data_IF_978003873164
#
_entry.id   IF_978003873164
#
_cell.length_a   1.000
_cell.length_b   1.000
_cell.length_c   1.000
_cell.angle_alpha   90.00
_cell.angle_beta   90.00
_cell.angle_gamma   90.00
#
_symmetry.space_group_name_H-M   'P 1'
#
loop_
_entity.id
_entity.type
_entity.pdbx_description
1 polymer ?
#
# COMPACT_ATOMS: atom_id res chain seq x y z
N UNK A 1 -15.01 18.63 -10.01
CA UNK A 1 -15.65 17.44 -10.23
C UNK A 1 -14.60 16.54 -10.88
N UNK A 2 -13.58 16.78 -12.98
CA UNK A 2 -13.03 16.02 -12.79
C UNK A 2 -11.65 15.66 -12.37
N UNK A 3 -10.85 16.23 -12.03
CA UNK A 3 -9.61 16.45 -11.20
C UNK A 3 -10.04 15.29 -10.27
N UNK A 4 -10.98 15.98 -8.72
CA UNK A 4 -11.58 14.96 -7.83
C UNK A 4 -11.50 13.35 -8.29
N UNK A 5 -12.24 13.57 -9.55
CA UNK A 5 -12.74 11.78 -9.46
C UNK A 5 -11.85 11.27 -9.98
N UNK A 6 -10.53 11.71 -10.94
CA UNK A 6 -9.44 11.29 -11.45
C UNK A 6 -8.77 10.90 -10.32
N UNK A 7 -8.30 11.68 -9.27
CA UNK A 7 -7.65 11.78 -8.18
C UNK A 7 -7.64 10.25 -7.39
N UNK A 8 -9.38 10.40 -7.09
CA UNK A 8 -9.93 9.33 -6.74
C UNK A 8 -9.61 7.89 -7.18
N UNK A 9 -10.04 7.89 -8.71
CA UNK A 9 -9.66 6.53 -9.44
C UNK A 9 -8.30 5.93 -9.53
N UNK A 10 -7.31 7.18 -9.49
CA UNK A 10 -5.81 7.01 -8.90
C UNK A 10 -5.93 6.24 -7.67
N UNK A 11 -6.34 6.50 -6.87
CA UNK A 11 -5.92 6.02 -5.47
C UNK A 11 -6.94 4.75 -5.67
N UNK A 12 -7.89 4.66 -6.08
CA UNK A 12 -8.16 3.23 -5.95
C UNK A 12 -7.40 2.12 -6.69
N UNK A 13 -6.80 2.34 -7.68
CA UNK A 13 -5.84 1.50 -8.35
C UNK A 13 -4.41 1.14 -7.59
N UNK A 14 -3.78 2.24 -7.11
CA UNK A 14 -2.66 2.32 -6.63
C UNK A 14 -2.93 1.85 -5.13
N UNK A 15 -3.93 1.93 -4.52
CA UNK A 15 -4.63 1.05 -3.16
C UNK A 15 -4.82 -0.44 -3.98
N UNK A 16 -5.39 -0.88 -4.61
CA UNK A 16 -5.40 -2.35 -5.23
C UNK A 16 -4.14 -3.20 -5.68
N UNK A 17 -3.15 -2.29 -5.91
CA UNK A 17 -1.65 -2.69 -6.09
C UNK A 17 -0.97 -2.86 -5.27
N UNK A 18 -1.11 -2.23 -4.06
CA UNK A 18 -0.57 -2.47 -2.59
C UNK A 18 -1.96 -3.50 -2.24
N UNK A 19 -2.48 -3.57 -2.18
CA UNK A 19 -3.24 -5.17 -1.66
C UNK A 19 -3.20 -6.44 -2.59
N UNK A 20 -2.53 -6.10 -4.12
CA UNK A 20 -2.22 -7.27 -4.51
C UNK A 20 -0.54 -7.80 -4.07
N UNK A 21 0.07 -6.83 -4.42
CA UNK A 21 1.09 -7.08 -4.17
C UNK A 21 1.09 -7.70 -2.41
N UNK A 22 0.82 -7.49 -1.61
CA UNK A 22 0.54 -7.32 -0.10
C UNK A 22 0.15 -9.57 -0.26
N UNK A 23 -1.02 -9.97 -1.07
CA UNK A 23 -1.38 -10.84 -1.31
C UNK A 23 -0.44 -12.13 -1.74
N UNK A 24 0.18 -11.51 -2.54
CA UNK A 24 0.94 -12.76 -3.23
C UNK A 24 2.28 -12.94 -2.11
N UNK A 25 2.60 -11.91 -1.67
CA UNK A 25 3.74 -12.10 -0.18
C UNK A 25 3.00 -12.89 0.71
N UNK A 26 1.93 -13.04 1.53
CA UNK A 26 0.99 -13.92 2.31
C UNK A 26 0.91 -15.01 2.07
N UNK A 27 0.48 -15.52 0.67
CA UNK A 27 0.49 -17.07 -0.19
C UNK A 27 1.69 -17.45 -0.37
N UNK A 28 3.09 -16.89 -0.02
CA UNK A 28 4.48 -17.29 0.32
C UNK A 28 4.65 -17.98 1.16
N UNK A 29 3.90 -17.39 2.91
CA UNK A 29 4.72 -17.44 4.04
C UNK A 29 4.16 -19.15 4.10
N UNK A 30 3.19 -19.65 3.72
CA UNK A 30 2.70 -21.03 4.36
C UNK A 30 1.43 -21.01 5.44
N UNK A 31 1.20 -22.20 5.80
CA UNK A 31 0.82 -22.14 7.30
C UNK A 31 2.12 -21.79 8.58
N UNK A 32 1.87 -20.55 9.27
CA UNK A 32 2.43 -19.87 10.00
C UNK A 32 1.88 -18.66 10.21
N UNK A 33 2.84 -17.79 11.54
CA UNK A 33 3.01 -16.44 11.49
C UNK A 33 3.86 -15.99 10.46
N UNK A 34 3.28 -15.42 9.52
CA UNK A 34 4.49 -14.63 8.92
C UNK A 34 4.43 -13.23 9.52
N UNK A 35 5.16 -12.52 8.98
CA UNK A 35 5.77 -11.13 9.52
C UNK A 35 4.76 -10.53 9.64
N UNK A 36 4.16 -9.46 10.76
CA UNK A 36 2.84 -8.42 11.08
C UNK A 36 3.04 -7.21 9.88
N UNK A 37 3.90 -6.95 9.55
CA UNK A 37 4.20 -6.01 8.40
C UNK A 37 3.36 -6.10 7.01
N UNK A 38 3.19 -7.15 6.30
CA UNK A 38 2.77 -7.44 5.46
C UNK A 38 1.41 -7.56 5.86
N UNK A 39 0.90 -8.15 6.62
CA UNK A 39 -0.47 -8.29 7.13
C UNK A 39 -1.00 -6.74 7.43
N UNK A 40 -0.27 -5.71 7.82
CA UNK A 40 -0.55 -4.84 7.80
C UNK A 40 -0.40 -4.06 6.27
N UNK A 41 0.21 -4.25 5.56
CA UNK A 41 0.28 -3.69 4.14
C UNK A 41 -1.02 -4.33 3.29
N UNK A 42 -1.42 -5.49 3.67
CA UNK A 42 -2.89 -5.72 2.77
C UNK A 42 -3.99 -5.36 3.75
N UNK A 43 -4.08 -4.54 5.32
CA UNK A 43 -4.56 -3.93 5.80
C UNK A 43 -4.59 -2.21 4.96
N UNK A 44 -3.54 -1.93 4.63
CA UNK A 44 -3.41 -0.52 4.22
C UNK A 44 -3.88 -0.71 2.60
N UNK A 45 -3.93 -1.00 1.85
CA UNK A 45 -4.44 -1.57 0.54
C UNK A 45 -5.73 -1.78 0.64
N UNK A 46 -6.08 -2.32 1.65
CA UNK A 46 -7.80 -2.77 1.48
C UNK A 46 -8.53 -1.48 2.23
N UNK A 47 -8.20 -1.11 3.22
CA UNK A 47 -8.52 0.38 3.56
C UNK A 47 -8.41 1.60 2.77
N UNK A 48 -7.59 1.55 1.75
CA UNK A 48 -7.49 2.57 0.90
C UNK A 48 -8.27 2.04 -0.45
N UNK A 49 -8.50 0.91 -0.83
CA UNK A 49 -9.85 0.61 -1.75
C UNK A 49 -11.38 0.91 -1.31
N UNK A 50 -11.26 0.68 0.31
CA UNK A 50 -12.55 1.01 0.62
C UNK A 50 -12.91 2.63 0.82
N UNK A 51 -11.97 3.41 1.46
CA UNK A 51 -11.63 4.88 1.35
C UNK A 51 -12.14 5.67 -0.17
N UNK A 52 -11.35 5.04 -1.12
CA UNK A 52 -11.10 5.44 -2.31
C UNK A 52 -12.54 5.10 -3.03
N UNK A 53 -13.19 4.01 -2.64
CA UNK A 53 -14.20 3.65 -3.35
C UNK A 53 -15.52 4.56 -2.90
N UNK A 54 -15.82 4.76 -1.40
CA UNK A 54 -16.43 5.78 -1.00
C UNK A 54 -16.53 6.94 -1.28
N UNK A 55 -15.28 7.64 -1.54
CA UNK A 55 -14.75 8.74 -2.42
C UNK A 55 -15.04 8.94 -3.19
N UNK A 56 -15.04 8.24 -4.42
CA UNK A 56 -16.03 7.82 -5.97
C UNK A 56 -17.50 7.86 -5.68
N UNK A 57 -17.78 7.14 -4.72
CA UNK A 57 -19.62 7.01 -4.25
C UNK A 57 -20.34 8.86 -4.03
N UNK A 58 -18.69 9.29 -3.21
CA UNK A 58 -19.46 10.95 -2.84
C UNK A 58 -19.42 12.02 -3.83
N UNK A 59 -18.78 11.86 -4.92
CA UNK A 59 -18.87 12.91 -5.42
C UNK A 59 -20.35 13.03 -6.52
N UNK A 60 -20.83 11.64 -6.19
CA UNK A 60 -22.14 11.60 -6.93
C UNK A 60 -23.47 11.84 -5.76
N UNK A 61 -23.06 12.16 -4.36
CA UNK A 61 -23.96 12.23 -3.47
C UNK A 61 -23.78 13.83 -2.46
N UNK A 62 -23.85 15.00 -3.03
CA UNK A 62 -23.38 16.22 -2.36
C UNK A 62 -23.77 16.26 -0.81
N UNK A 63 -24.30 14.95 -0.12
CA UNK A 63 -24.33 15.03 1.08
C UNK A 63 -23.58 14.20 1.80
N UNK A 64 -23.06 13.62 1.05
CA UNK A 64 -21.37 13.38 1.70
C UNK A 64 -20.10 13.99 1.30
N UNK A 65 -20.51 14.65 0.24
CA UNK A 65 -18.63 15.54 0.21
C UNK A 65 -18.99 16.61 1.05
N UNK A 66 -18.57 16.30 2.30
CA UNK A 66 -18.20 17.09 3.52
C UNK A 66 -17.41 16.96 4.80
N UNK A 67 -17.40 17.55 6.19
CA UNK A 67 -16.46 16.94 6.97
C UNK A 67 -16.00 14.95 6.81
N UNK A 68 -17.16 14.25 6.63
CA UNK A 68 -16.51 13.22 6.56
C UNK A 68 -15.47 12.37 5.65
N UNK A 69 -15.74 12.85 4.28
CA UNK A 69 -14.92 12.52 3.40
C UNK A 69 -13.80 12.97 3.98
N UNK A 70 -13.51 14.29 4.55
CA UNK A 70 -12.39 14.65 5.00
C UNK A 70 -11.78 13.52 5.93
N UNK A 71 -12.51 13.31 6.87
CA UNK A 71 -12.36 12.17 7.81
C UNK A 71 -11.58 11.28 7.55
N UNK A 72 -12.55 10.55 6.40
CA UNK A 72 -11.92 9.21 5.57
C UNK A 72 -10.65 9.38 5.18
N UNK A 73 -10.17 10.71 4.67
CA UNK A 73 -8.96 10.49 3.60
C UNK A 73 -8.05 10.71 4.88
N UNK A 74 -8.07 11.36 5.76
CA UNK A 74 -7.62 11.68 6.93
C UNK A 74 -6.93 10.17 7.65
N UNK A 75 -8.07 9.61 7.54
CA UNK A 75 -7.29 8.17 8.58
C UNK A 75 -6.56 7.15 7.89
N UNK A 76 -7.40 7.39 6.20
CA UNK A 76 -6.42 6.87 5.14
C UNK A 76 -4.97 7.42 5.05
N UNK A 77 -4.43 8.46 5.23
CA UNK A 77 -3.74 9.00 5.15
C UNK A 77 -2.38 8.99 6.43
N UNK A 78 -3.68 8.88 7.89
CA UNK A 78 -2.71 8.00 9.32
C UNK A 78 -2.11 6.37 8.71
N UNK A 79 -2.90 5.72 8.67
CA UNK A 79 -2.92 4.08 8.57
C UNK A 79 -1.54 4.12 7.37
N UNK A 80 -1.81 4.56 6.29
CA UNK A 80 -0.69 4.54 5.35
C UNK A 80 0.55 5.45 5.71
N UNK A 81 0.63 6.45 6.53
CA UNK A 81 1.88 6.80 7.45
C UNK A 81 2.59 5.79 7.66
N UNK A 82 1.82 5.43 8.68
CA UNK A 82 2.81 4.72 9.70
C UNK A 82 3.26 2.96 9.13
N UNK A 83 2.33 2.83 8.00
CA UNK A 83 2.27 2.04 6.84
C UNK A 83 4.03 1.91 6.47
N UNK A 84 4.06 2.95 5.80
CA UNK A 84 5.29 3.42 4.80
C UNK A 84 6.13 3.62 6.03
N UNK A 85 6.07 4.01 6.96
CA UNK A 85 7.44 4.45 7.96
C UNK A 85 7.69 2.77 8.52
N UNK A 86 6.79 2.05 8.81
CA UNK A 86 6.71 0.53 9.07
C UNK A 86 7.49 -0.09 8.45
N UNK A 87 7.47 0.04 6.80
CA UNK A 87 8.01 -0.64 5.91
C UNK A 87 9.55 -0.05 5.53
N UNK A 88 9.64 0.95 5.68
CA UNK A 88 10.79 1.57 5.58
C UNK A 88 11.61 1.23 6.73
N UNK A 89 11.32 1.09 7.36
CA UNK A 89 12.28 1.09 8.97
C UNK A 89 12.74 -0.94 9.03
N UNK A 90 11.80 -1.25 8.03
CA UNK A 90 12.02 -2.95 8.40
C UNK A 90 12.56 -3.25 6.89
N UNK A 91 12.10 -2.82 5.80
CA UNK A 91 12.89 -3.47 4.94
C UNK A 91 14.32 -2.83 4.19
N UNK A 92 14.48 -1.64 4.86
CA UNK A 92 15.22 -0.50 4.58
C UNK A 92 15.66 -0.65 2.53
N UNK A 93 16.69 0.39 1.90
CA UNK A 93 16.95 0.14 0.91
C UNK A 93 18.26 -0.70 0.79
N UNK A 94 18.26 -1.45 -0.17
CA UNK A 94 19.52 -2.27 -0.81
C UNK A 94 19.43 -3.39 -2.00
N UNK A 95 20.35 -3.83 -2.09
CA UNK A 95 20.32 -4.27 -3.72
C UNK A 95 19.83 -6.09 -3.06
N UNK A 96 18.86 -6.38 -3.80
CA UNK A 96 17.98 -7.60 -3.60
C UNK A 96 18.89 -8.34 -4.64
N UNK A 97 19.94 -8.25 -5.24
CA UNK A 97 21.03 -9.37 -5.44
C UNK A 97 22.31 -9.11 -4.57
N UNK A 98 22.85 -9.05 -3.68
CA UNK A 98 23.60 -9.03 -2.62
C UNK A 98 23.24 -9.87 -1.63
N UNK A 99 24.31 -11.09 -1.64
CA UNK A 99 24.44 -11.97 -0.31
C UNK A 99 24.04 -11.88 1.26
N UNK A 100 24.52 -10.31 1.53
CA UNK A 100 24.92 -9.67 2.77
C UNK A 100 23.72 -8.94 3.31
N UNK A 101 23.16 -8.19 2.11
CA UNK A 101 21.54 -7.69 2.63
C UNK A 101 20.21 -8.53 2.46
N UNK A 102 20.09 -9.66 2.01
CA UNK A 102 19.32 -10.69 2.13
C UNK A 102 19.52 -11.50 3.35
N UNK A 103 20.94 -11.61 3.83
CA UNK A 103 21.23 -11.99 5.16
C UNK A 103 20.79 -11.84 6.36
N UNK A 104 21.06 -10.12 5.94
CA UNK A 104 20.78 -9.42 7.40
C UNK A 104 18.91 -9.04 7.74
N UNK A 105 18.50 -9.10 6.21
CA UNK A 105 17.19 -9.34 6.37
C UNK A 105 15.97 -10.39 6.04
N UNK A 106 16.71 -11.79 6.74
CA UNK A 106 16.51 -12.77 5.96
C UNK A 106 14.99 -12.99 6.81
N UNK A 107 14.94 -12.98 8.09
CA UNK A 107 13.54 -12.87 8.71
C UNK A 107 12.54 -12.21 7.84
N UNK A 108 12.49 -11.54 7.22
CA UNK A 108 11.42 -10.68 6.35
C UNK A 108 11.58 -11.51 4.76
N UNK A 109 12.05 -11.53 4.34
CA UNK A 109 12.70 -11.99 2.87
C UNK A 109 12.11 -13.61 2.97
N UNK A 110 12.49 -14.31 3.54
CA UNK A 110 12.72 -15.72 3.66
C UNK A 110 11.40 -16.21 3.04
N UNK A 111 11.27 -17.22 2.48
CA UNK A 111 9.54 -17.96 1.74
C UNK A 111 9.75 -19.25 2.62
N UNK A 112 8.39 -19.66 3.09
CA UNK A 112 8.17 -20.43 3.79
C UNK A 112 9.19 -22.11 3.60
N UNK A 113 9.21 -22.97 4.82
CA UNK A 113 9.92 -23.80 4.48
C UNK A 113 8.86 -24.93 3.95
N UNK A 114 8.09 -24.68 4.19
CA UNK A 114 7.31 -25.62 3.35
C UNK A 114 6.40 -25.74 2.37
N UNK A 115 7.23 -24.38 1.40
CA UNK A 115 7.09 -23.76 0.36
C UNK A 115 7.42 -25.09 -0.89
N UNK A 116 6.53 -25.92 -1.66
CA UNK A 116 7.15 -27.15 -2.33
C UNK A 116 7.43 -26.12 -3.50
N UNK A 117 8.77 -26.71 -3.94
CA UNK A 117 9.37 -26.58 -5.19
C UNK A 117 9.01 -27.93 -5.95
N UNK A 118 8.61 -27.34 -7.35
CA UNK A 118 8.02 -28.55 -8.57
C UNK A 118 9.09 -29.23 -9.23
N UNK A 119 10.35 -29.96 -8.29
CA UNK A 119 11.37 -29.93 -8.48
C UNK A 119 12.04 -31.31 -7.36
N UNK A 120 12.52 -32.44 -7.33
CA UNK A 120 13.42 -33.08 -6.16
C UNK A 120 14.81 -32.65 -6.40
N UNK A 121 15.25 -31.92 -7.18
CA UNK A 121 16.57 -32.13 -7.08
C UNK A 121 16.99 -30.81 -6.30
N UNK A 122 18.07 -31.41 -5.06
CA UNK A 122 18.34 -30.66 -4.21
C UNK A 122 19.06 -29.14 -4.33
N UNK A 123 19.94 -29.36 -5.79
CA UNK A 123 20.53 -27.89 -6.19
C UNK A 123 19.17 -27.08 -6.75
N UNK A 124 18.48 -27.65 -7.46
CA UNK A 124 17.26 -26.80 -8.05
C UNK A 124 16.30 -26.42 -6.89
N UNK A 125 16.05 -26.75 -6.02
CA UNK A 125 15.50 -26.31 -4.42
C UNK A 125 16.59 -25.37 -4.09
N UNK A 126 17.65 -25.71 -4.11
CA UNK A 126 18.25 -24.13 -3.36
C UNK A 126 18.57 -23.48 -4.44
N UNK A 127 18.74 -22.80 -5.55
CA UNK A 127 18.58 -21.98 -6.29
C UNK A 127 17.00 -21.14 -6.58
N UNK A 128 16.21 -22.14 -6.65
CA UNK A 128 14.81 -21.43 -6.51
C UNK A 128 14.49 -20.92 -5.02
N UNK A 129 15.12 -21.04 -4.08
CA UNK A 129 14.86 -20.59 -3.27
C UNK A 129 15.29 -19.30 -2.92
N UNK A 130 16.22 -19.41 -3.41
CA UNK A 130 17.38 -17.74 -3.74
C UNK A 130 16.66 -17.23 -4.27
N UNK A 131 15.88 -17.50 -5.66
CA UNK A 131 15.19 -16.63 -6.45
C UNK A 131 14.28 -15.90 -6.18
N UNK A 132 13.41 -17.04 -5.29
CA UNK A 132 12.07 -16.26 -4.44
C UNK A 132 12.34 -15.39 -3.62
N UNK A 133 13.36 -16.18 -2.97
CA UNK A 133 13.79 -14.57 -1.67
C UNK A 133 14.33 -13.53 -2.29
N UNK A 134 15.38 -13.20 -3.41
CA UNK A 134 15.45 -11.97 -4.43
C UNK A 134 14.23 -11.29 -4.75
N UNK A 135 13.02 -12.48 -5.17
CA UNK A 135 11.93 -11.19 -5.78
C UNK A 135 11.17 -10.78 -4.54
N UNK A 136 11.32 -11.34 -3.57
CA UNK A 136 10.01 -11.11 -2.23
C UNK A 136 11.08 -9.99 -1.90
N UNK A 137 11.95 -9.35 -1.86
CA UNK A 137 13.07 -8.69 -1.42
C UNK A 137 12.41 -7.11 -2.58
N UNK A 138 12.62 -7.61 -3.89
CA UNK A 138 12.32 -6.81 -4.73
C UNK A 138 10.47 -6.33 -4.51
N UNK A 139 9.46 -7.43 -4.30
CA UNK A 139 8.33 -6.68 -4.07
C UNK A 139 8.18 -6.35 -2.71
N UNK A 140 8.31 -6.31 -1.81
CA UNK A 140 8.30 -5.48 -0.50
C UNK A 140 9.13 -4.81 -0.67
N UNK A 141 10.15 -3.83 -1.77
CA UNK A 141 10.68 -2.49 -1.48
C UNK A 141 10.25 -1.77 -3.22
N UNK A 142 9.33 -2.40 -3.65
CA UNK A 142 8.12 -1.94 -4.38
C UNK A 142 6.90 -1.67 -3.77
N UNK A 143 6.03 -2.50 -2.78
CA UNK A 143 5.13 -2.10 -1.92
C UNK A 143 5.55 -1.18 -1.05
N UNK A 144 6.58 -0.81 -0.04
CA UNK A 144 6.97 0.34 0.20
C UNK A 144 6.86 1.38 -0.29
N UNK A 145 7.34 1.70 -1.58
CA UNK A 145 7.36 3.13 -2.25
C UNK A 145 6.10 3.36 -2.67
N UNK A 146 4.90 2.07 -3.56
CA UNK A 146 3.40 2.38 -3.74
C UNK A 146 2.65 2.53 -2.14
N UNK A 147 3.03 2.14 -1.21
CA UNK A 147 2.61 2.95 -0.28
C UNK A 147 2.43 4.21 0.10
N UNK A 148 3.91 4.79 0.09
CA UNK A 148 4.26 6.59 0.04
C UNK A 148 3.70 6.88 -1.09
N UNK A 149 3.40 6.22 -2.11
CA UNK A 149 2.54 7.14 -3.58
C UNK A 149 1.05 7.21 -2.72
N UNK A 150 0.53 5.94 -2.54
CA UNK A 150 -0.82 5.79 -2.32
C UNK A 150 -1.13 6.93 -0.81
N UNK A 151 -0.30 7.28 -0.06
CA UNK A 151 -0.26 8.36 0.80
C UNK A 151 -0.02 9.63 0.36
N UNK A 152 0.82 9.88 -0.67
CA UNK A 152 0.67 11.01 -1.12
C UNK A 152 -0.61 11.51 -1.85
N UNK A 153 -1.31 10.43 -2.60
CA UNK A 153 -2.37 10.65 -3.50
C UNK A 153 -3.52 10.79 -2.29
N UNK A 154 -3.57 10.73 -1.00
CA UNK A 154 -4.44 10.90 -0.14
C UNK A 154 -4.21 12.08 0.56
N UNK A 155 -3.16 12.56 0.85
CA UNK A 155 -2.63 13.91 0.87
C UNK A 155 -3.19 15.14 -0.19
N UNK A 156 -3.27 14.64 -1.11
CA UNK A 156 -3.27 15.49 -2.55
C UNK A 156 -4.74 15.94 -2.05
N UNK A 157 -5.76 14.79 -2.28
CA UNK A 157 -6.88 14.86 -2.06
C UNK A 157 -7.99 15.63 -0.68
N UNK A 158 -6.92 15.64 0.23
CA UNK A 158 -7.17 16.46 1.74
C UNK A 158 -7.08 17.97 1.21
N UNK A 159 -5.86 18.16 0.29
CA UNK A 159 -5.98 19.27 0.13
C UNK A 159 -6.44 19.77 -0.58
N UNK A 160 -6.43 19.01 -1.87
CA UNK A 160 -7.68 19.81 -2.88
C UNK A 160 -8.88 20.28 -2.60
N UNK A 161 -9.60 19.09 -1.44
CA UNK A 161 -10.39 19.44 -0.38
C UNK A 161 -10.92 20.47 0.32
N UNK A 162 -9.40 20.90 0.98
CA UNK A 162 -9.32 22.25 1.47
C UNK A 162 -9.12 23.36 0.61
N UNK A 163 -8.77 23.26 -0.66
CA UNK A 163 -8.73 24.74 -1.43
C UNK A 163 -10.18 24.69 -1.90
N UNK A 164 -10.68 23.49 -2.73
CA UNK A 164 -12.09 23.54 -2.69
C UNK A 164 -13.41 24.20 -1.94
N UNK A 165 -13.29 23.52 -0.43
CA UNK A 165 -13.56 23.96 0.39
C UNK A 165 -13.41 25.97 0.69
N UNK A 166 -12.73 26.55 0.37
CA UNK A 166 -11.75 27.65 0.74
C UNK A 166 -12.72 28.39 -0.24
N UNK A 167 -12.85 28.02 -1.79
CA UNK A 167 -13.60 29.00 -2.74
C UNK A 167 -15.13 29.27 -2.63
N UNK A 168 -16.16 28.08 -2.46
CA UNK A 168 -17.15 28.35 -1.43
C UNK A 168 -17.41 29.26 -0.39
N UNK A 169 -15.97 29.75 0.92
CA UNK A 169 -16.46 30.60 1.25
C UNK A 169 -16.06 32.32 1.15
N UNK A 170 -16.33 32.54 -0.07
CA UNK A 170 -15.81 33.59 -0.40
C UNK A 170 -16.84 34.29 -1.62
N UNK A 171 -17.86 33.83 -1.95
CA UNK A 171 -19.31 34.10 -2.30
C UNK A 171 -20.38 34.23 -1.14
N UNK A 172 -20.18 34.22 0.00
CA UNK A 172 -21.46 34.90 0.90
C UNK A 172 -21.44 35.92 1.47
N UNK A 173 -21.49 36.92 0.60
CA UNK A 173 -21.51 38.18 0.94
C UNK A 173 -21.75 39.08 -0.04
N UNK A 174 -23.70 39.04 -0.68
CA UNK A 174 -24.16 40.03 -1.02
C UNK A 174 -25.69 39.52 -1.59
N UNK A 175 -26.29 39.43 0.05
CA UNK A 175 -27.48 39.95 -0.36
C UNK A 175 -28.39 40.00 1.29
#
# INVERSE_FOLDING_TARGET
>A
MIITLAARAFQLIVSAVVLALAVVLINGYGPGSGPSLIGYGAFCGGAGIVIAAVGIAACFFDRLQGVIMLALDAFAAFFLLAGGLAFAIKVKVGDCTSDDYLRDHFNLFRPSLSKDYDTTNPNKIASRFEDDTKNRCRLLQADTALIWITFGCFLVTVALSFVNGRSSKRGGGMV
#
